data_IF_754099184900
#
_entry.id   IF_754099184900
#
_cell.length_a   1.000
_cell.length_b   1.000
_cell.length_c   1.000
_cell.angle_alpha   90.00
_cell.angle_beta   90.00
_cell.angle_gamma   90.00
#
_symmetry.space_group_name_H-M   'P 1'
#
loop_
_entity.id
_entity.type
_entity.pdbx_description
1 polymer ?
#
# COMPACT_ATOMS: atom_id res chain seq x y z
N UNK A 1 -18.62 -12.78 -1.33
CA UNK A 1 -17.73 -13.07 0.03
C UNK A 1 -16.96 -12.28 0.19
N UNK A 2 -16.89 -12.05 1.35
CA UNK A 2 -15.25 -11.46 1.87
C UNK A 2 -14.48 -12.66 1.51
N UNK A 3 -13.14 -11.85 1.44
CA UNK A 3 -11.99 -12.11 1.17
C UNK A 3 -11.58 -13.07 2.67
N UNK A 4 -10.99 -14.04 2.69
CA UNK A 4 -10.40 -14.89 3.64
C UNK A 4 -9.25 -13.99 4.49
N UNK A 5 -8.47 -13.25 3.46
CA UNK A 5 -7.29 -12.32 3.85
C UNK A 5 -7.57 -10.93 4.68
N UNK A 6 -6.47 -10.61 5.35
CA UNK A 6 -6.61 -9.58 6.24
C UNK A 6 -6.50 -8.78 5.59
N UNK A 7 -7.32 -6.76 6.07
CA UNK A 7 -7.79 -6.08 5.34
C UNK A 7 -6.62 -5.07 5.78
N UNK A 8 -5.75 -4.07 4.78
CA UNK A 8 -4.83 -3.28 4.67
C UNK A 8 -5.36 -1.95 4.32
N UNK A 9 -5.89 -0.76 5.06
CA UNK A 9 -5.81 0.48 4.70
C UNK A 9 -4.21 1.22 4.60
N UNK A 10 -3.91 1.92 3.50
CA UNK A 10 -2.65 2.65 3.65
C UNK A 10 -3.51 4.06 3.45
N UNK A 11 -2.49 5.50 3.28
CA UNK A 11 -2.83 6.45 2.88
C UNK A 11 -1.56 7.47 2.74
N UNK A 12 -1.10 8.04 1.62
CA UNK A 12 -0.64 9.03 1.11
C UNK A 12 -0.74 10.62 1.52
N UNK A 13 -0.91 11.24 1.71
CA UNK A 13 -0.18 12.81 1.74
C UNK A 13 -0.58 13.14 0.09
N UNK A 14 -1.76 13.98 -0.49
CA UNK A 14 -1.19 13.94 -1.72
C UNK A 14 -0.61 15.64 -2.01
N UNK A 15 0.63 15.65 -1.37
CA UNK A 15 1.87 16.73 -1.04
C UNK A 15 2.96 16.33 -1.83
N UNK A 16 3.53 17.42 -2.41
CA UNK A 16 4.66 16.98 -3.24
C UNK A 16 5.09 16.20 -4.23
N UNK A 17 6.63 16.16 -4.34
CA UNK A 17 6.24 14.64 -5.64
C UNK A 17 6.85 14.27 -4.61
N UNK A 18 6.52 12.47 -5.61
CA UNK A 18 6.70 11.41 -4.69
C UNK A 18 8.38 11.51 -5.07
N UNK A 19 9.21 10.94 -3.48
CA UNK A 19 10.85 11.23 -4.16
C UNK A 19 11.10 9.30 -3.49
N UNK A 20 12.32 9.02 -3.78
CA UNK A 20 12.90 7.46 -3.54
C UNK A 20 12.76 7.17 -2.71
N UNK A 21 12.66 7.94 -1.04
CA UNK A 21 12.03 7.08 0.09
C UNK A 21 10.61 6.79 0.37
N UNK A 22 9.68 7.55 -0.10
CA UNK A 22 8.29 6.98 -0.49
C UNK A 22 8.29 5.93 -0.92
N UNK A 23 9.16 5.42 -2.07
CA UNK A 23 9.15 4.64 -3.14
C UNK A 23 9.30 3.39 -2.04
N UNK A 24 11.11 3.52 -1.83
CA UNK A 24 11.61 1.89 -1.40
C UNK A 24 10.92 1.69 0.19
N UNK A 25 10.46 3.01 0.42
CA UNK A 25 9.79 2.90 2.44
C UNK A 25 8.27 2.46 2.38
N UNK A 26 7.42 2.62 1.40
CA UNK A 26 6.14 2.41 1.02
C UNK A 26 5.72 1.68 -0.11
N UNK A 27 5.61 2.47 -1.28
CA UNK A 27 5.29 1.84 -2.54
C UNK A 27 5.77 0.27 -2.57
N UNK A 28 7.05 0.25 -2.58
CA UNK A 28 7.03 -1.14 -2.85
C UNK A 28 6.79 -2.30 -2.14
N UNK A 29 6.64 -2.33 -0.79
CA UNK A 29 5.75 -2.90 -0.03
C UNK A 29 4.30 -2.47 -0.13
N UNK A 30 3.98 -1.97 -0.79
CA UNK A 30 2.24 -1.70 -0.57
C UNK A 30 1.98 -2.68 -1.90
N UNK A 31 2.78 -2.66 -3.49
CA UNK A 31 2.86 -3.56 -4.12
C UNK A 31 3.19 -4.70 -3.77
N UNK A 32 3.92 -5.74 -2.86
CA UNK A 32 3.88 -7.03 -2.43
C UNK A 32 2.72 -7.46 -1.70
N UNK A 33 2.29 -6.06 -0.73
CA UNK A 33 0.69 -6.54 0.29
C UNK A 33 -0.66 -6.98 -0.42
N UNK A 34 -0.64 -6.65 -1.96
CA UNK A 34 -1.45 -6.85 -2.80
C UNK A 34 -1.29 -8.29 -2.71
N UNK A 35 -0.73 -9.45 -2.95
CA UNK A 35 -0.28 -10.62 -3.14
C UNK A 35 -0.71 -11.63 -1.52
N UNK A 36 -0.65 -10.79 -0.54
CA UNK A 36 -1.25 -11.84 0.59
C UNK A 36 -2.53 -11.42 1.33
N UNK A 37 -2.91 -10.15 1.36
CA UNK A 37 -3.50 -8.98 2.10
C UNK A 37 -4.82 -8.07 0.87
N UNK A 38 -5.89 -7.74 1.19
CA UNK A 38 -7.19 -7.09 0.63
C UNK A 38 -7.14 -5.72 0.53
N UNK A 39 -6.25 -4.87 0.01
CA UNK A 39 -5.28 -3.55 -0.12
C UNK A 39 -6.36 -2.27 -0.49
N UNK A 40 -6.45 -1.06 0.56
CA UNK A 40 -7.30 -0.16 0.22
C UNK A 40 -6.34 0.92 0.12
N UNK A 41 -6.42 2.12 -1.12
CA UNK A 41 -5.07 2.65 -0.92
C UNK A 41 -5.49 4.72 -0.84
#
# INVERSE_FOLDING_TARGET
MPSSKQRVLSGMRPTGKVHLGNHLGALDNWVRLQDDYDCFF
#
